data_IF_184521573185
#
_entry.id   IF_184521573185
#
_cell.length_a   1.000
_cell.length_b   1.000
_cell.length_c   1.000
_cell.angle_alpha   90.00
_cell.angle_beta   90.00
_cell.angle_gamma   90.00
#
_symmetry.space_group_name_H-M   'P 1'
#
loop_
_entity.id
_entity.type
_entity.pdbx_description
1 polymer ?
#
# COMPACT_ATOMS: atom_id res chain seq x y z
N UNK A 1 -19.34 -6.98 2.63
CA UNK A 1 -18.87 -6.10 3.54
C UNK A 1 -19.20 -7.05 4.61
N UNK A 2 -18.72 -6.87 5.55
CA UNK A 2 -17.96 -7.81 6.62
C UNK A 2 -19.77 -8.24 8.14
N UNK A 3 -20.23 -9.54 7.92
CA UNK A 3 -21.04 -10.17 8.76
C UNK A 3 -20.87 -9.66 10.60
N UNK A 4 -19.81 -9.36 10.93
CA UNK A 4 -19.57 -8.66 12.22
C UNK A 4 -20.23 -7.68 12.11
N UNK A 5 -21.36 -7.51 13.68
CA UNK A 5 -21.81 -6.28 13.98
C UNK A 5 -20.70 -5.25 14.89
N UNK A 6 -20.98 -4.10 14.76
CA UNK A 6 -20.23 -3.00 15.73
C UNK A 6 -19.14 -2.47 15.09
N UNK A 7 -18.59 -2.71 13.95
CA UNK A 7 -17.07 -2.37 13.48
C UNK A 7 -17.36 -0.72 12.78
N UNK A 8 -17.45 0.14 13.62
CA UNK A 8 -17.76 1.51 12.86
C UNK A 8 -16.24 2.17 11.96
N UNK A 9 -15.42 1.58 12.72
CA UNK A 9 -13.96 1.91 12.24
C UNK A 9 -13.71 1.28 10.48
N UNK A 10 -13.04 2.38 9.92
CA UNK A 10 -12.81 1.97 8.56
C UNK A 10 -11.14 2.29 8.69
N UNK A 11 -10.23 1.70 7.58
CA UNK A 11 -8.89 1.90 7.15
C UNK A 11 -8.86 1.56 5.60
N UNK A 12 -7.88 2.48 5.32
CA UNK A 12 -7.14 1.66 4.05
C UNK A 12 -6.02 0.88 4.19
N UNK A 13 -5.91 0.23 3.49
CA UNK A 13 -4.87 -0.80 3.44
C UNK A 13 -4.40 -0.46 2.27
N UNK A 14 -2.83 -0.42 2.12
CA UNK A 14 -2.14 -0.48 1.07
C UNK A 14 -1.42 -1.88 0.82
N UNK A 15 -1.56 -2.64 -0.41
CA UNK A 15 -0.53 -3.76 -0.23
C UNK A 15 0.26 -3.59 -1.62
N UNK A 16 1.23 -3.96 -1.26
CA UNK A 16 2.36 -4.79 -2.22
C UNK A 16 2.65 -3.79 -2.99
N UNK A 17 2.22 -2.48 -3.36
CA UNK A 17 2.75 -1.18 -3.95
C UNK A 17 4.38 -0.75 -4.54
N UNK A 18 4.92 -1.74 -4.64
CA UNK A 18 6.41 -1.65 -4.90
C UNK A 18 6.89 -1.89 -6.28
N UNK A 19 8.26 -1.64 -6.12
CA UNK A 19 8.64 -1.37 -7.75
C UNK A 19 9.04 -2.53 -8.60
N UNK A 20 9.39 -3.28 -7.71
CA UNK A 20 9.39 -4.72 -8.67
C UNK A 20 8.30 -5.91 -8.38
N UNK A 21 7.21 -5.33 -7.66
CA UNK A 21 6.17 -6.42 -7.51
C UNK A 21 4.98 -5.86 -8.68
N UNK A 22 4.94 -4.60 -9.01
CA UNK A 22 3.97 -3.57 -9.61
C UNK A 22 4.54 -3.69 -11.58
N UNK A 23 6.05 -3.81 -11.49
CA UNK A 23 6.51 -3.63 -13.19
C UNK A 23 6.00 -3.72 -13.89
N UNK A 24 5.45 -5.26 -14.02
CA UNK A 24 4.60 -6.28 -14.94
C UNK A 24 3.16 -5.86 -14.65
N UNK A 25 2.86 -5.38 -14.07
CA UNK A 25 1.28 -5.25 -13.77
C UNK A 25 0.55 -4.97 -14.72
N UNK A 26 -0.98 -5.48 -14.97
CA UNK A 26 -1.22 -4.39 -15.92
C UNK A 26 -2.07 -3.63 -15.77
N UNK A 27 -2.07 -2.62 -16.75
CA UNK A 27 -2.53 -1.36 -15.95
C UNK A 27 -1.59 -0.62 -14.97
N UNK A 28 -0.77 -0.53 -14.65
CA UNK A 28 0.39 -0.56 -13.71
C UNK A 28 -0.07 1.12 -13.70
N UNK A 29 0.31 1.99 -14.36
CA UNK A 29 -0.06 3.71 -14.20
C UNK A 29 -1.54 4.40 -13.60
N UNK A 30 -2.34 3.11 -14.28
CA UNK A 30 -3.41 3.90 -13.65
C UNK A 30 -3.84 3.08 -12.64
N UNK A 31 -3.65 1.76 -12.33
CA UNK A 31 -4.02 1.13 -10.91
C UNK A 31 -2.80 2.13 -9.85
N UNK A 32 -1.73 3.01 -9.89
CA UNK A 32 -1.53 3.18 -9.05
C UNK A 32 -1.73 4.74 -8.92
N UNK A 33 -2.46 5.12 -10.10
CA UNK A 33 -2.83 6.81 -10.09
C UNK A 33 -4.65 6.38 -9.06
N UNK A 34 -4.77 5.22 -9.24
CA UNK A 34 -6.49 4.99 -8.81
C UNK A 34 -5.95 5.28 -7.54
N UNK A 35 -5.14 4.25 -6.86
CA UNK A 35 -4.33 4.09 -5.34
C UNK A 35 -3.56 5.60 -4.60
N UNK A 36 -3.37 5.88 -5.52
CA UNK A 36 -3.26 7.43 -4.69
C UNK A 36 -4.15 8.84 -4.88
N UNK A 37 -5.21 8.70 -5.26
CA UNK A 37 -6.52 8.94 -5.25
C UNK A 37 -6.85 8.48 -3.89
N UNK A 38 -7.07 7.21 -3.93
CA UNK A 38 -7.52 6.74 -2.85
C UNK A 38 -7.51 7.41 -0.92
N UNK A 39 -5.75 7.03 -1.20
CA UNK A 39 -4.65 7.46 -0.40
C UNK A 39 -5.33 8.86 0.28
N UNK A 40 -5.25 9.48 -1.34
CA UNK A 40 -5.64 11.10 -0.72
C UNK A 40 -6.99 11.65 -0.08
N UNK A 41 -7.73 10.75 -0.48
CA UNK A 41 -9.02 10.59 -0.14
C UNK A 41 -9.18 10.17 1.27
N UNK A 42 -8.69 9.13 1.59
CA UNK A 42 -8.16 8.63 3.26
C UNK A 42 -7.70 9.77 3.96
N UNK A 43 -7.41 10.71 3.57
CA UNK A 43 -6.24 10.99 4.11
C UNK A 43 -7.45 12.56 4.31
N UNK A 44 -7.68 12.78 3.80
CA UNK A 44 -8.57 14.24 3.72
C UNK A 44 -9.72 13.67 4.27
N UNK A 45 -10.35 12.47 4.72
CA UNK A 45 -11.25 12.63 5.67
C UNK A 45 -11.09 11.97 6.69
N UNK A 46 -9.95 11.82 7.12
CA UNK A 46 -8.93 11.03 8.50
C UNK A 46 -9.72 9.64 8.41
N UNK A 47 -9.45 9.31 7.45
CA UNK A 47 -9.41 7.43 7.56
C UNK A 47 -7.69 6.99 7.30
N UNK A 48 -7.73 6.10 9.07
CA UNK A 48 -6.23 5.63 8.85
C UNK A 48 -5.92 5.20 7.73
N UNK A 49 -4.47 5.41 7.33
CA UNK A 49 -3.92 4.63 5.84
C UNK A 49 -2.78 3.58 6.59
N UNK A 50 -2.22 2.36 6.32
CA UNK A 50 -1.78 1.82 6.34
C UNK A 50 -1.26 0.64 5.32
N UNK A 51 0.44 0.95 5.33
CA UNK A 51 1.44 0.15 4.31
C UNK A 51 1.58 -1.01 4.70
N UNK A 52 1.90 -2.15 3.43
CA UNK A 52 1.98 -3.70 3.67
C UNK A 52 3.66 -3.27 2.63
N UNK A 53 4.26 -3.96 3.16
CA UNK A 53 5.81 -3.98 2.20
C UNK A 53 6.19 -5.81 2.27
N UNK A 54 6.38 -5.85 1.04
CA UNK A 54 6.98 -7.87 1.09
C UNK A 54 8.42 -7.36 1.19
N UNK A 55 9.13 -8.36 1.72
CA UNK A 55 10.19 -8.69 1.16
C UNK A 55 10.67 -10.23 1.65
N UNK A 56 11.32 -10.79 0.78
CA UNK A 56 12.42 -12.06 0.68
C UNK A 56 13.31 -12.52 -0.09
N UNK A 57 13.89 -13.45 -0.07
CA UNK A 57 14.93 -13.64 -1.24
C UNK A 57 14.93 -13.10 -2.72
N UNK A 58 13.51 -12.96 -3.38
CA UNK A 58 13.71 -12.13 -4.72
C UNK A 58 12.88 -11.00 -4.73
N UNK A 59 12.73 -10.49 -3.70
CA UNK A 59 12.63 -9.23 -3.10
C UNK A 59 13.33 -8.37 -2.28
N UNK A 60 14.67 -9.08 -2.30
CA UNK A 60 15.55 -8.09 -1.62
C UNK A 60 15.20 -6.73 -1.05
N UNK A 61 14.92 -6.47 0.81
CA UNK A 61 14.75 -5.40 1.72
C UNK A 61 15.89 -4.12 0.96
N UNK A 62 15.53 -3.03 1.33
CA UNK A 62 15.95 -1.71 0.99
C UNK A 62 16.90 -2.05 -0.58
N UNK A 63 16.77 -2.91 -1.24
CA UNK A 63 16.41 -2.77 -3.14
C UNK A 63 15.82 -1.83 -3.51
N UNK A 64 15.77 -1.37 -4.86
CA UNK A 64 15.68 -0.31 -5.70
C UNK A 64 13.68 -1.11 -6.22
N UNK A 65 13.82 -2.00 -6.36
CA UNK A 65 12.68 -3.30 -6.48
C UNK A 65 11.71 -3.01 -5.55
N UNK A 66 12.53 -3.33 -3.99
CA UNK A 66 11.74 -3.06 -2.71
C UNK A 66 11.20 -1.88 -2.30
N UNK A 67 11.12 -1.02 -3.09
CA UNK A 67 10.64 0.39 -2.46
C UNK A 67 9.26 0.18 -2.88
N UNK A 68 8.59 1.44 -2.15
CA UNK A 68 7.44 1.77 -2.74
C UNK A 68 7.58 2.79 -3.97
N UNK A 69 6.82 2.56 -4.68
CA UNK A 69 6.49 3.08 -6.16
C UNK A 69 6.77 4.80 -5.81
N UNK A 70 7.84 5.66 -6.54
CA UNK A 70 7.93 6.53 -6.14
C UNK A 70 6.56 7.83 -6.34
N UNK A 71 5.82 7.30 -6.56
CA UNK A 71 4.14 8.06 -7.48
C UNK A 71 3.51 8.04 -5.68
N UNK A 72 3.51 6.76 -4.84
CA UNK A 72 3.70 7.29 -3.79
C UNK A 72 4.53 7.22 -2.58
N UNK A 73 4.16 8.19 -1.65
CA UNK A 73 4.48 8.48 -0.66
C UNK A 73 3.99 7.98 0.70
N UNK A 74 4.61 7.13 1.67
CA UNK A 74 3.78 6.85 2.74
C UNK A 74 3.70 8.22 4.16
N UNK A 75 3.02 8.45 4.19
CA UNK A 75 2.90 9.78 5.42
C UNK A 75 4.30 9.21 6.75
N UNK A 76 4.51 10.29 7.52
CA UNK A 76 5.67 9.53 8.56
C UNK A 76 4.75 9.09 9.46
N UNK A 77 3.65 9.25 9.94
CA UNK A 77 2.49 8.59 11.00
C UNK A 77 1.58 7.24 10.52
N UNK A 78 2.31 7.12 9.21
CA UNK A 78 1.13 6.28 8.56
C UNK A 78 2.01 4.72 8.72
N UNK A 79 1.54 3.79 9.55
CA UNK A 79 2.17 2.69 9.98
C UNK A 79 2.66 1.70 8.71
N UNK A 80 3.80 0.99 8.23
CA UNK A 80 4.32 0.27 7.12
C UNK A 80 4.77 -0.73 7.58
N UNK A 81 4.08 -1.67 7.64
CA UNK A 81 4.10 -3.09 8.14
C UNK A 81 5.17 -4.02 7.50
N UNK A 82 6.19 -4.60 7.47
CA UNK A 82 6.90 -5.44 6.80
C UNK A 82 6.38 -6.83 6.83
N UNK A 83 5.86 -7.70 5.90
CA UNK A 83 6.22 -8.96 5.63
C UNK A 83 6.94 -9.54 4.66
N UNK A 84 6.88 -11.07 5.19
CA UNK A 84 8.11 -12.04 4.38
C UNK A 84 6.79 -12.86 3.60
N UNK A 85 5.16 -13.21 3.45
CA UNK A 85 4.76 -13.94 2.72
C UNK A 85 3.86 -13.45 2.47
N UNK A 86 2.74 -14.19 1.39
CA UNK A 86 1.71 -13.86 0.65
C UNK A 86 0.24 -14.74 0.73
#
# INVERSE_FOLDING_TARGET
>A
MTTLENRPNTALLVVDVQCGVVAGAHERDAVVANVGSLVGKARRERVPVVWVQHSDEQLARQSDDWRIVPELTPGDAEPLVDKNYG
#
